data_IF_121795900312
#
_entry.id   IF_121795900312
#
_cell.length_a   1.000
_cell.length_b   1.000
_cell.length_c   1.000
_cell.angle_alpha   90.00
_cell.angle_beta   90.00
_cell.angle_gamma   90.00
#
_symmetry.space_group_name_H-M   'P 1'
#
loop_
_entity.id
_entity.type
_entity.pdbx_description
1 polymer ?
#
# COMPACT_ATOMS: atom_id res chain seq x y z
N UNK A 1 12.19 36.40 25.14
CA UNK A 1 10.95 35.75 24.46
C UNK A 1 11.66 35.27 22.88
N UNK A 2 12.38 36.23 22.21
CA UNK A 2 12.63 35.37 20.55
C UNK A 2 13.66 33.99 21.09
N UNK A 3 13.79 33.23 21.73
CA UNK A 3 14.60 32.05 22.16
C UNK A 3 12.98 31.35 22.35
N UNK A 4 12.45 31.63 22.80
CA UNK A 4 10.97 30.60 23.08
C UNK A 4 10.06 30.86 22.18
N UNK A 5 9.88 31.25 21.08
CA UNK A 5 9.43 31.67 19.99
C UNK A 5 9.96 30.77 18.77
N UNK A 6 11.55 30.90 18.99
CA UNK A 6 12.36 30.01 18.06
C UNK A 6 12.01 28.96 18.41
N UNK A 7 11.84 28.22 19.82
CA UNK A 7 11.92 26.30 19.92
C UNK A 7 10.73 26.45 20.05
N UNK A 8 9.57 27.37 19.94
CA UNK A 8 8.11 26.50 19.42
C UNK A 8 8.37 26.55 17.81
N UNK A 9 8.56 27.14 17.07
CA UNK A 9 8.93 27.10 15.87
C UNK A 9 9.70 25.73 15.24
N UNK A 10 10.92 25.23 16.05
CA UNK A 10 11.18 23.72 15.68
C UNK A 10 10.63 23.20 16.02
N UNK A 11 10.02 22.88 17.42
CA UNK A 11 8.84 21.92 17.92
C UNK A 11 8.05 21.18 16.64
N UNK A 12 7.30 22.98 15.96
CA UNK A 12 6.17 22.41 15.14
C UNK A 12 6.90 21.91 14.34
N UNK A 13 8.02 22.31 13.35
CA UNK A 13 8.25 21.98 12.20
C UNK A 13 8.77 20.39 12.39
N UNK A 14 9.23 20.31 14.15
CA UNK A 14 9.88 18.71 13.75
C UNK A 14 8.63 17.59 13.93
N UNK A 15 7.40 18.03 14.52
CA UNK A 15 6.30 17.54 14.67
C UNK A 15 5.76 17.54 13.40
N UNK A 16 5.56 18.37 12.49
CA UNK A 16 4.97 18.57 11.00
C UNK A 16 5.61 17.26 9.91
N UNK A 17 7.01 17.22 10.14
CA UNK A 17 8.19 16.89 9.56
C UNK A 17 7.84 14.63 9.90
N UNK A 18 7.26 14.95 10.85
CA UNK A 18 7.14 13.24 11.43
C UNK A 18 6.12 12.67 10.77
N UNK A 19 4.62 13.78 10.64
CA UNK A 19 3.78 13.10 10.17
C UNK A 19 4.04 12.95 8.99
N UNK A 20 4.44 13.97 8.14
CA UNK A 20 4.72 13.69 6.90
C UNK A 20 5.65 12.46 6.23
N UNK A 21 6.56 12.18 7.35
CA UNK A 21 6.94 11.07 6.84
C UNK A 21 6.62 9.86 6.97
N UNK A 22 5.69 9.94 8.08
CA UNK A 22 4.94 8.59 8.54
C UNK A 22 3.85 8.13 7.58
N UNK A 23 3.00 9.20 7.18
CA UNK A 23 1.98 9.00 5.58
C UNK A 23 2.59 8.87 4.10
N UNK A 24 3.67 9.00 3.97
CA UNK A 24 4.88 8.73 2.96
C UNK A 24 5.28 7.30 3.43
N UNK A 25 5.81 6.64 3.94
CA UNK A 25 6.15 5.57 4.07
C UNK A 25 4.99 4.25 4.67
N UNK A 26 3.61 4.74 5.19
CA UNK A 26 2.87 3.90 4.95
C UNK A 26 2.58 3.59 3.41
N UNK A 27 1.97 5.10 2.52
CA UNK A 27 2.25 5.12 1.00
C UNK A 27 3.29 4.01 0.03
N UNK A 28 4.42 4.12 0.42
CA UNK A 28 5.48 3.21 0.02
C UNK A 28 5.10 1.84 0.67
N UNK A 29 4.76 1.61 1.39
CA UNK A 29 4.50 -0.11 2.00
C UNK A 29 3.70 -0.25 1.05
N UNK A 30 2.23 0.58 0.55
CA UNK A 30 1.12 -0.15 0.22
C UNK A 30 1.90 -0.02 -1.05
N UNK A 31 2.41 0.57 -1.67
CA UNK A 31 2.68 0.49 -3.28
C UNK A 31 3.37 -1.15 -3.09
N UNK A 32 4.26 -1.08 -2.33
CA UNK A 32 5.34 -2.32 -2.07
C UNK A 32 4.47 -3.45 -1.83
N UNK A 33 3.81 -3.59 -1.32
CA UNK A 33 2.74 -4.72 -0.52
C UNK A 33 2.05 -5.32 -2.02
N UNK A 34 1.37 -3.96 -2.40
CA UNK A 34 0.66 -3.93 -3.99
C UNK A 34 1.55 -5.08 -4.95
N UNK A 35 2.03 -4.27 -5.03
CA UNK A 35 3.21 -4.90 -6.35
C UNK A 35 3.44 -6.48 -6.33
N UNK A 36 3.80 -6.53 -4.71
CA UNK A 36 4.05 -8.30 -3.98
C UNK A 36 3.23 -9.03 -4.54
N UNK A 37 1.74 -8.52 -3.94
CA UNK A 37 0.82 -9.44 -4.18
C UNK A 37 0.18 -9.82 -5.33
N UNK A 38 1.41 -9.22 -6.30
CA UNK A 38 0.52 -9.18 -7.62
C UNK A 38 0.86 -9.70 -8.48
N UNK A 39 2.26 -9.82 -8.16
CA UNK A 39 3.39 -11.02 -8.79
C UNK A 39 3.19 -12.27 -7.74
N UNK A 40 2.64 -12.25 -7.15
CA UNK A 40 2.60 -13.60 -6.04
C UNK A 40 1.26 -14.13 -6.80
N UNK A 41 0.29 -13.26 -7.31
CA UNK A 41 -0.84 -13.67 -7.59
C UNK A 41 -0.51 -14.34 -9.52
N UNK A 42 0.43 -13.65 -10.16
CA UNK A 42 0.96 -14.07 -11.21
C UNK A 42 1.51 -14.95 -11.14
N UNK A 43 2.12 -15.63 -10.33
CA UNK A 43 3.01 -16.51 -10.25
C UNK A 43 2.26 -18.08 -9.71
N UNK A 44 1.17 -17.38 -9.09
CA UNK A 44 0.22 -18.75 -8.55
C UNK A 44 -0.40 -19.15 -9.76
N UNK A 45 -1.14 -17.96 -10.94
CA UNK A 45 -1.74 -18.55 -11.82
C UNK A 45 -0.85 -19.33 -13.16
N UNK A 46 0.94 -19.38 -12.90
CA UNK A 46 1.19 -19.92 -13.85
C UNK A 46 1.51 -21.10 -13.23
N UNK A 47 1.34 -21.41 -12.40
CA UNK A 47 1.48 -22.65 -11.37
C UNK A 47 0.00 -23.82 -11.06
N UNK A 48 -0.75 -22.80 -11.97
CA UNK A 48 -2.28 -23.47 -11.56
C UNK A 48 -2.77 -23.10 -10.27
N UNK A 49 -2.13 -22.39 -9.24
CA UNK A 49 -2.65 -22.19 -7.98
C UNK A 49 -3.86 -20.82 -8.13
N UNK A 50 -4.54 -20.59 -6.81
CA UNK A 50 -5.35 -19.89 -7.21
C UNK A 50 -5.22 -18.62 -6.86
N UNK A 51 -4.86 -17.73 -7.82
CA UNK A 51 -4.69 -16.41 -8.07
C UNK A 51 -4.63 -15.28 -6.63
N UNK A 52 -6.38 -15.64 -6.30
CA UNK A 52 -5.87 -13.99 -5.39
C UNK A 52 -5.89 -14.50 -4.20
N UNK A 53 -6.26 -15.71 -3.54
CA UNK A 53 -5.76 -16.30 -2.35
C UNK A 53 -4.49 -16.34 -1.83
N UNK A 54 -3.32 -16.26 -2.97
CA UNK A 54 -2.41 -16.43 -2.63
C UNK A 54 -2.12 -14.45 -2.32
N UNK A 55 -2.68 -13.94 -3.64
CA UNK A 55 -2.42 -12.16 -3.16
C UNK A 55 -2.51 -12.03 -1.94
N UNK A 56 -4.00 -12.50 -1.32
CA UNK A 56 -4.69 -12.05 0.49
C UNK A 56 -3.19 -12.43 1.00
N UNK A 57 -3.02 -13.13 0.60
CA UNK A 57 -2.13 -14.12 1.89
C UNK A 57 -0.50 -12.94 1.75
N UNK A 58 0.06 -13.14 0.61
CA UNK A 58 1.17 -11.98 0.52
C UNK A 58 0.93 -10.06 1.40
N UNK A 59 -0.33 -10.02 0.65
CA UNK A 59 -0.44 -8.74 1.05
C UNK A 59 -0.77 -8.37 3.05
N UNK A 60 -1.65 -9.57 3.35
CA UNK A 60 -1.55 -9.68 4.56
C UNK A 60 0.21 -9.98 5.88
N UNK A 61 0.89 -10.94 4.72
CA UNK A 61 2.27 -10.73 5.77
C UNK A 61 2.57 -9.34 5.49
N UNK A 62 2.27 -8.44 4.71
CA UNK A 62 3.77 -7.21 4.11
C UNK A 62 2.55 -6.38 4.94
N UNK A 63 1.75 -6.62 5.94
CA UNK A 63 0.78 -5.55 6.56
C UNK A 63 -0.25 -4.96 6.33
N UNK A 64 -0.54 -5.63 5.10
CA UNK A 64 -1.98 -4.39 4.37
C UNK A 64 -2.91 -5.46 4.32
N UNK A 65 -4.10 -5.08 4.09
CA UNK A 65 -5.40 -6.04 3.64
C UNK A 65 -5.98 -5.77 1.77
N UNK A 66 -6.17 -6.88 1.46
CA UNK A 66 -6.44 -7.28 -0.06
C UNK A 66 -8.00 -6.60 -0.10
N UNK A 67 -7.98 -5.55 -0.90
CA UNK A 67 -9.24 -5.05 -1.30
C UNK A 67 -9.99 -5.49 -2.21
N UNK A 68 -9.09 -6.02 -3.30
CA UNK A 68 -10.10 -6.63 -4.47
C UNK A 68 -8.90 -6.80 -5.17
N UNK A 69 -9.11 -8.07 -5.91
CA UNK A 69 -8.37 -8.90 -6.87
C UNK A 69 -9.18 -9.65 -8.18
N UNK A 70 -8.74 -8.75 -9.08
CA UNK A 70 -9.54 -9.52 -10.58
C UNK A 70 -8.10 -9.93 -11.59
N UNK A 71 -9.02 -11.44 -12.50
CA UNK A 71 -7.53 -11.80 -13.30
C UNK A 71 -8.41 -11.54 -14.41
N UNK A 72 -7.83 -11.04 -15.26
CA UNK A 72 -8.35 -10.83 -16.84
C UNK A 72 -7.40 -11.71 -17.54
N UNK A 73 -7.96 -12.82 -18.18
CA UNK A 73 -7.34 -14.00 -18.88
C UNK A 73 -7.76 -14.07 -20.86
N UNK A 74 -6.84 -13.84 -21.39
CA UNK A 74 -7.15 -13.73 -22.81
C UNK A 74 -6.47 -15.15 -23.03
N UNK A 75 -7.15 -15.83 -24.47
CA UNK A 75 -6.12 -16.55 -24.68
C UNK A 75 -4.79 -16.96 -24.88
N UNK A 76 -4.49 -16.34 -24.96
CA UNK A 76 -2.56 -16.47 -24.79
C UNK A 76 -2.32 -15.67 -23.14
N UNK A 77 -2.69 -14.11 -23.18
CA UNK A 77 -2.38 -13.46 -22.11
C UNK A 77 -3.09 -13.51 -21.06
N UNK A 78 -2.38 -12.69 -19.87
CA UNK A 78 -3.38 -12.84 -18.31
C UNK A 78 -2.37 -11.41 -17.79
N UNK A 79 -3.72 -10.57 -16.69
CA UNK A 79 -3.37 -9.78 -16.20
C UNK A 79 -3.96 -9.84 -14.95
N UNK A 80 -2.87 -10.40 -13.69
CA UNK A 80 -3.95 -9.50 -12.51
C UNK A 80 -4.23 -8.55 -12.24
N UNK A 81 -5.11 -8.05 -11.40
CA UNK A 81 -5.02 -6.50 -10.93
C UNK A 81 -5.23 -7.23 -9.52
N UNK A 82 -4.19 -6.02 -8.53
CA UNK A 82 -4.58 -6.31 -7.22
C UNK A 82 -5.18 -4.91 -6.40
N UNK A 83 -5.37 -4.80 -5.55
CA UNK A 83 -5.35 -3.35 -4.77
C UNK A 83 -5.84 -3.85 -3.43
N UNK A 84 -5.09 -3.42 -2.75
CA UNK A 84 -4.39 -3.64 -1.44
C UNK A 84 -4.80 -2.12 -0.30
N UNK A 85 -5.23 -2.27 0.77
CA UNK A 85 -5.38 -1.32 1.55
C UNK A 85 -4.67 -1.10 3.15
N UNK A 86 -3.71 0.00 2.97
CA UNK A 86 -3.08 0.21 4.08
C UNK A 86 -3.85 1.51 5.35
N UNK A 87 -3.59 1.23 6.37
CA UNK A 87 -4.02 1.88 7.23
C UNK A 87 -2.58 3.22 7.05
N UNK A 88 -3.04 4.31 7.04
CA UNK A 88 -2.40 5.61 7.28
C UNK A 88 -1.95 5.61 8.81
N UNK A 89 -0.60 5.68 9.30
CA UNK A 89 0.11 6.25 10.39
C UNK A 89 0.83 7.40 10.17
N UNK A 90 0.96 8.28 11.12
CA UNK A 90 -0.09 8.36 12.53
C UNK A 90 -1.42 8.69 11.99
N UNK A 91 -2.39 7.88 12.39
CA UNK A 91 -3.92 7.96 12.65
C UNK A 91 -4.46 9.44 13.16
N UNK A 92 -4.85 10.45 12.36
CA UNK A 92 -5.32 11.30 12.52
C UNK A 92 -7.03 11.62 13.07
N UNK A 93 -6.88 12.00 14.15
CA UNK A 93 -8.64 12.10 14.68
C UNK A 93 -9.17 13.38 14.22
N UNK A 94 -8.64 13.94 12.82
CA UNK A 94 -10.06 14.79 12.20
C UNK A 94 -10.63 14.52 11.50
N UNK A 95 -11.86 14.70 11.61
CA UNK A 95 -12.94 14.27 10.82
C UNK A 95 -12.51 14.87 9.29
N UNK A 96 -12.38 13.76 8.05
CA UNK A 96 -11.90 14.29 6.76
C UNK A 96 -10.56 13.80 6.58
N UNK A 97 -9.88 13.71 8.07
CA UNK A 97 -8.71 13.43 7.40
C UNK A 97 -8.43 11.48 6.95
N UNK A 98 -7.78 11.73 5.65
CA UNK A 98 -7.89 10.57 5.42
C UNK A 98 -6.93 9.29 6.15
N UNK A 99 -7.89 8.00 6.51
CA UNK A 99 -7.35 6.81 7.44
C UNK A 99 -6.89 5.84 6.26
N UNK A 100 -6.97 5.67 5.78
CA UNK A 100 -6.40 4.56 5.06
C UNK A 100 -5.55 4.92 3.42
N UNK A 101 -5.18 4.11 3.00
CA UNK A 101 -4.47 4.39 1.94
C UNK A 101 -4.90 3.02 0.35
N UNK A 102 -5.37 3.01 -0.51
CA UNK A 102 -5.37 2.35 -1.25
C UNK A 102 -4.78 2.21 -2.48
N UNK A 103 -3.90 1.14 -2.85
CA UNK A 103 -3.14 1.22 -3.94
C UNK A 103 -3.46 0.27 -5.13
N UNK A 104 -3.38 0.37 -6.44
CA UNK A 104 -3.40 -0.79 -7.11
C UNK A 104 -2.01 -1.26 -7.76
N UNK A 105 -2.28 -2.53 -8.12
CA UNK A 105 -0.78 -2.75 -9.13
C UNK A 105 -1.15 -4.14 -9.91
N UNK A 106 -0.34 -4.25 -11.05
CA UNK A 106 -0.89 -5.42 -11.92
C UNK A 106 0.26 -5.38 -12.17
N UNK A 107 -0.29 -7.01 -12.76
CA UNK A 107 0.97 -8.09 -12.97
C UNK A 107 0.83 -9.33 -13.96
N UNK A 108 1.58 -9.27 -15.18
CA UNK A 108 1.10 -10.31 -16.14
C UNK A 108 2.01 -11.05 -16.56
N UNK A 109 2.11 -11.98 -17.57
CA UNK A 109 2.92 -12.69 -17.96
C UNK A 109 4.55 -12.44 -18.12
N UNK A 110 5.25 -12.31 -18.01
CA UNK A 110 6.86 -11.91 -18.42
C UNK A 110 7.35 -12.44 -20.21
N UNK A 111 7.18 -11.64 -20.77
CA UNK A 111 7.47 -11.55 -22.40
C UNK A 111 8.90 -11.44 -22.38
#
# INVERSE_FOLDING_TARGET
MLLASMALGVVVAVWGAMIISGWYSTSRLAHHSADIAALAAAQAREKGIEPCSVARKAAQANGTTLSSCTVDASSVDYVVTVSVTAQLRPMLHIPRAPRTITVTSLAGPQK
#
